data_IF_795874016777
#
_entry.id   IF_795874016777
#
_cell.length_a   1.000
_cell.length_b   1.000
_cell.length_c   1.000
_cell.angle_alpha   90.00
_cell.angle_beta   90.00
_cell.angle_gamma   90.00
#
_symmetry.space_group_name_H-M   'P 1'
#
loop_
_entity.id
_entity.type
_entity.pdbx_description
1 polymer ?
#
# COMPACT_ATOMS: atom_id res chain seq x y z
N UNK A 1 -3.07 36.21 -2.32
CA UNK A 1 -2.91 36.41 -3.75
C UNK A 1 -1.86 35.75 -4.24
N UNK A 2 -0.88 35.34 -3.30
CA UNK A 2 0.46 34.44 -3.18
C UNK A 2 -0.29 32.39 -3.08
N UNK A 3 -1.35 32.46 -2.12
CA UNK A 3 -1.37 31.45 -1.92
C UNK A 3 -2.27 30.57 -2.29
N UNK A 4 -3.19 31.47 -3.45
CA UNK A 4 -4.20 30.77 -4.30
C UNK A 4 -3.64 30.43 -5.81
N UNK A 5 -2.17 30.57 -5.63
CA UNK A 5 -1.34 30.43 -7.12
C UNK A 5 -0.55 29.02 -6.92
N UNK A 6 -0.28 28.67 -5.51
CA UNK A 6 0.11 27.22 -5.16
C UNK A 6 -0.93 26.24 -5.03
N UNK A 7 -2.22 26.54 -4.76
CA UNK A 7 -3.10 25.47 -4.27
C UNK A 7 -3.75 25.30 -5.92
N UNK A 8 -3.95 25.78 -6.76
CA UNK A 8 -4.18 25.33 -8.59
C UNK A 8 -2.55 25.07 -9.25
N UNK A 9 -1.71 24.95 -8.43
CA UNK A 9 -0.45 24.40 -9.18
C UNK A 9 0.07 22.92 -8.58
N UNK A 10 -0.45 22.75 -7.10
CA UNK A 10 -0.74 21.40 -6.75
C UNK A 10 -1.10 20.44 -7.04
N UNK A 11 -2.64 20.55 -7.66
CA UNK A 11 -3.50 19.44 -8.40
C UNK A 11 -2.99 18.89 -9.79
N UNK A 12 -1.84 19.73 -10.22
CA UNK A 12 -1.11 19.30 -11.71
C UNK A 12 0.12 18.42 -12.11
N UNK A 13 0.88 18.31 -10.63
CA UNK A 13 2.15 18.27 -10.47
C UNK A 13 2.28 16.98 -9.61
N UNK A 14 2.38 15.85 -10.10
CA UNK A 14 3.24 14.73 -9.60
C UNK A 14 4.51 14.66 -10.50
N UNK A 15 5.45 14.87 -10.05
CA UNK A 15 6.93 14.64 -10.68
C UNK A 15 7.49 16.06 -10.97
N UNK A 16 8.19 16.45 -10.55
CA UNK A 16 9.79 17.41 -10.69
C UNK A 16 10.23 18.28 -10.06
N UNK A 17 11.11 18.23 -8.78
CA UNK A 17 11.80 19.39 -8.62
C UNK A 17 12.08 20.17 -9.47
N UNK A 18 11.96 21.96 -8.67
CA UNK A 18 12.64 22.72 -9.26
C UNK A 18 11.46 23.50 -10.58
N UNK A 19 11.54 24.87 -9.71
CA UNK A 19 12.43 25.83 -10.52
C UNK A 19 10.71 26.70 -11.65
N UNK A 20 9.94 27.88 -10.23
CA UNK A 20 9.25 28.97 -11.14
C UNK A 20 9.42 29.24 -12.70
N UNK A 21 9.19 28.60 -13.94
CA UNK A 21 8.82 29.14 -15.18
C UNK A 21 8.05 28.37 -15.50
N UNK A 22 7.14 29.10 -15.89
CA UNK A 22 5.38 29.34 -17.46
C UNK A 22 5.21 28.00 -17.49
N UNK A 23 4.65 27.42 -17.59
CA UNK A 23 3.86 26.13 -18.46
C UNK A 23 2.78 26.68 -18.88
N UNK A 24 2.49 26.03 -20.14
CA UNK A 24 0.92 26.61 -20.89
C UNK A 24 -0.02 25.79 -19.99
N UNK A 25 -1.28 26.58 -19.76
CA UNK A 25 -2.47 25.82 -19.16
C UNK A 25 -3.14 24.95 -20.43
N UNK A 26 -3.26 23.63 -20.51
CA UNK A 26 -3.77 22.49 -20.94
C UNK A 26 -4.82 22.50 -19.37
N UNK A 27 -5.60 23.15 -19.98
CA UNK A 27 -6.91 22.80 -19.33
C UNK A 27 -7.96 21.25 -19.53
N UNK A 28 -7.85 20.36 -18.23
CA UNK A 28 -8.58 19.61 -17.99
C UNK A 28 -9.62 19.99 -17.33
N UNK A 29 -10.97 19.35 -17.65
CA UNK A 29 -12.48 20.28 -17.46
C UNK A 29 -12.75 19.45 -15.86
N UNK A 30 -13.26 21.06 -15.52
CA UNK A 30 -14.66 21.06 -14.58
C UNK A 30 -14.90 20.69 -12.92
N UNK A 31 -13.53 20.88 -13.25
CA UNK A 31 -14.22 21.35 -11.19
C UNK A 31 -14.51 22.02 -10.67
N UNK A 32 -15.42 21.89 -10.17
CA UNK A 32 -16.67 22.89 -9.46
C UNK A 32 -16.08 23.54 -8.07
N UNK A 33 -15.69 24.30 -7.92
CA UNK A 33 -15.09 25.30 -6.88
C UNK A 33 -16.53 26.27 -5.83
N UNK A 34 -16.54 25.57 -4.70
CA UNK A 34 -17.83 25.63 -3.42
C UNK A 34 -17.77 26.86 -3.64
N UNK A 35 -18.85 27.70 -3.78
CA UNK A 35 -19.69 29.06 -3.54
C UNK A 35 -18.97 29.70 -2.38
N UNK A 36 -19.04 29.43 -1.42
CA UNK A 36 -18.66 29.39 0.15
C UNK A 36 -16.92 29.27 -0.11
N UNK A 37 -15.74 30.30 1.05
CA UNK A 37 -14.91 29.54 0.67
C UNK A 37 -14.30 28.87 1.30
N UNK A 38 -15.21 29.00 3.08
CA UNK A 38 -15.35 28.08 4.24
C UNK A 38 -16.72 27.63 4.91
N UNK A 39 -16.71 26.42 5.31
CA UNK A 39 -18.28 25.92 5.67
C UNK A 39 -17.47 25.77 7.06
N UNK A 40 -18.80 25.55 7.84
CA UNK A 40 -19.32 25.35 9.02
C UNK A 40 -20.31 24.66 9.19
N UNK A 41 -20.50 23.17 9.02
CA UNK A 41 -21.78 22.52 9.40
C UNK A 41 -22.04 21.80 10.77
N UNK A 42 -22.42 22.52 11.52
CA UNK A 42 -23.18 21.94 13.06
C UNK A 42 -23.85 20.97 13.53
N UNK A 43 -24.56 20.96 12.14
CA UNK A 43 -25.93 20.13 12.50
C UNK A 43 -26.01 19.40 11.25
N UNK A 44 -27.07 18.11 11.16
CA UNK A 44 -26.98 16.84 10.09
C UNK A 44 -27.50 18.09 9.05
N UNK A 45 -28.90 18.69 9.64
CA UNK A 45 -29.65 19.55 8.47
C UNK A 45 -28.84 20.58 7.92
N UNK A 46 -27.76 20.98 8.16
CA UNK A 46 -26.39 21.33 7.35
C UNK A 46 -25.79 20.87 6.01
N UNK A 47 -25.41 19.56 7.08
CA UNK A 47 -24.40 19.11 5.79
C UNK A 47 -25.41 18.24 5.09
N UNK A 48 -26.75 17.91 5.32
CA UNK A 48 -28.06 17.76 4.22
C UNK A 48 -27.77 18.87 3.12
N UNK A 49 -27.71 19.58 3.48
CA UNK A 49 -28.04 21.24 2.90
C UNK A 49 -26.94 21.70 2.31
N UNK A 50 -25.78 20.47 2.27
CA UNK A 50 -24.87 21.39 1.34
C UNK A 50 -24.83 20.66 -0.09
N UNK A 51 -23.96 21.54 -0.75
CA UNK A 51 -24.07 21.86 -2.18
C UNK A 51 -23.68 20.45 -2.82
N UNK A 52 -24.37 19.80 -3.66
CA UNK A 52 -24.28 18.78 -4.73
C UNK A 52 -23.51 18.47 -5.47
N UNK A 53 -22.92 19.73 -5.55
CA UNK A 53 -21.97 20.18 -7.45
C UNK A 53 -20.40 20.17 -6.62
N UNK A 54 -20.70 20.55 -5.58
CA UNK A 54 -19.21 21.10 -4.97
C UNK A 54 -18.13 20.66 -4.35
N UNK A 55 -16.62 20.71 -5.43
CA UNK A 55 -15.53 19.30 -5.03
C UNK A 55 -14.39 20.28 -4.69
N UNK A 56 -14.08 21.28 -4.56
CA UNK A 56 -13.27 22.43 -4.46
C UNK A 56 -13.64 23.26 -3.00
N UNK A 57 -13.49 23.11 -1.57
CA UNK A 57 -13.43 24.52 -0.86
C UNK A 57 -11.82 24.89 -0.79
N UNK A 58 -12.17 26.15 -0.88
CA UNK A 58 -10.77 27.10 -1.16
C UNK A 58 -10.05 27.58 0.69
N UNK A 59 -10.85 27.35 1.36
CA UNK A 59 -10.77 27.69 3.06
C UNK A 59 -10.98 26.20 4.07
N UNK A 60 -11.17 26.60 4.76
CA UNK A 60 -11.45 25.54 5.60
C UNK A 60 -12.91 24.79 5.56
N UNK A 61 -12.92 23.88 6.33
CA UNK A 61 -14.32 22.46 6.44
C UNK A 61 -14.22 22.32 8.27
N UNK A 62 -15.05 22.48 9.10
CA UNK A 62 -15.55 22.31 10.24
C UNK A 62 -16.93 21.16 10.34
N UNK A 63 -16.91 20.13 10.37
CA UNK A 63 -18.23 19.51 10.39
C UNK A 63 -18.10 19.15 12.09
N UNK A 64 -18.97 19.28 12.79
CA UNK A 64 -19.42 19.66 14.05
C UNK A 64 -19.28 20.99 14.70
N UNK A 65 -19.03 21.10 16.23
CA UNK A 65 -18.80 22.02 16.67
C UNK A 65 -17.56 22.36 17.61
N UNK A 66 -17.91 23.44 17.31
CA UNK A 66 -16.22 24.39 18.22
C UNK A 66 -16.49 24.27 19.82
N UNK A 67 -17.83 23.87 20.44
CA UNK A 67 -17.63 24.49 21.61
C UNK A 67 -18.26 23.27 22.41
N UNK A 68 -18.81 23.38 24.03
CA UNK A 68 -19.25 22.11 24.30
C UNK A 68 -20.20 21.33 24.45
N UNK A 69 -20.38 21.54 23.02
CA UNK A 69 -21.91 21.68 22.66
C UNK A 69 -21.87 20.21 21.63
N UNK A 70 -22.30 19.00 21.90
CA UNK A 70 -22.00 18.24 20.80
C UNK A 70 -23.15 17.85 19.51
N UNK A 71 -22.50 18.51 18.11
CA UNK A 71 -23.69 17.90 17.17
C UNK A 71 -24.45 16.79 17.03
N UNK A 72 -25.37 17.00 16.45
CA UNK A 72 -26.31 15.43 16.13
C UNK A 72 -26.18 14.86 14.41
N UNK A 73 -24.54 15.13 14.19
CA UNK A 73 -24.56 14.76 12.62
C UNK A 73 -24.07 13.13 12.75
N UNK A 74 -24.49 12.42 12.09
CA UNK A 74 -24.42 11.00 12.33
C UNK A 74 -23.64 10.64 10.89
N UNK A 75 -24.25 11.32 9.49
CA UNK A 75 -23.47 10.81 8.20
C UNK A 75 -23.04 12.47 7.73
N UNK A 76 -22.02 11.94 6.83
CA UNK A 76 -21.44 13.04 5.80
C UNK A 76 -21.22 12.44 4.57
N UNK A 77 -22.82 12.00 4.24
CA UNK A 77 -22.14 10.99 3.15
C UNK A 77 -22.85 12.07 1.65
N UNK A 78 -23.31 13.29 2.20
CA UNK A 78 -23.06 14.45 1.39
C UNK A 78 -22.13 15.02 0.78
N UNK A 79 -21.21 14.66 1.62
CA UNK A 79 -19.78 15.65 1.16
C UNK A 79 -18.77 14.76 0.40
N UNK A 80 -19.13 13.39 -0.65
CA UNK A 80 -18.57 12.71 -1.27
C UNK A 80 -18.46 13.10 -2.97
N UNK A 81 -18.67 14.09 -3.26
CA UNK A 81 -18.04 14.93 -4.32
C UNK A 81 -16.62 15.83 -4.30
N UNK A 82 -16.26 15.83 -2.92
CA UNK A 82 -15.02 16.86 -2.25
C UNK A 82 -13.89 16.28 -2.87
N UNK A 83 -13.27 17.03 -3.70
CA UNK A 83 -11.71 16.29 -4.10
C UNK A 83 -10.59 16.96 -3.08
N UNK A 84 -11.02 18.35 -2.57
CA UNK A 84 -9.87 19.15 -2.28
C UNK A 84 -10.14 20.63 -1.55
N UNK A 85 -9.47 20.26 -0.14
CA UNK A 85 -9.63 21.20 0.56
C UNK A 85 -8.49 22.09 1.04
N UNK A 86 -8.58 23.55 0.64
CA UNK A 86 -7.20 24.50 0.64
C UNK A 86 -6.87 25.38 2.19
N UNK A 87 -7.82 25.19 2.91
CA UNK A 87 -7.40 25.37 4.41
C UNK A 87 -7.73 23.42 5.13
N UNK A 88 -8.29 24.21 6.33
CA UNK A 88 -8.09 22.66 7.46
C UNK A 88 -9.36 22.19 7.42
N UNK A 89 -9.52 20.86 7.49
CA UNK A 89 -10.35 20.24 7.71
C UNK A 89 -10.25 19.10 9.39
N UNK A 90 -11.62 20.09 9.88
CA UNK A 90 -11.75 19.75 11.42
C UNK A 90 -13.10 18.64 11.52
N UNK A 91 -13.17 17.54 11.84
CA UNK A 91 -13.84 16.94 12.18
C UNK A 91 -14.53 16.52 13.79
N UNK A 92 -15.32 17.23 14.12
CA UNK A 92 -14.89 17.08 15.55
C UNK A 92 -16.49 17.70 16.61
N UNK A 93 -16.90 16.76 17.66
CA UNK A 93 -17.83 17.05 18.83
C UNK A 93 -18.80 16.38 18.08
N UNK A 94 -19.00 15.15 17.24
CA UNK A 94 -19.87 14.70 16.64
C UNK A 94 -20.51 13.14 17.09
N UNK A 95 -21.20 13.29 18.23
CA UNK A 95 -21.93 12.17 19.07
C UNK A 95 -22.28 11.03 18.46
N UNK A 96 -23.07 11.10 17.34
CA UNK A 96 -23.62 10.10 16.42
C UNK A 96 -22.77 10.07 15.38
N UNK A 97 -21.61 10.56 14.95
CA UNK A 97 -21.12 10.22 13.88
C UNK A 97 -20.18 8.73 13.69
N UNK A 98 -20.14 8.03 12.89
CA UNK A 98 -19.80 6.40 13.53
C UNK A 98 -18.80 6.11 12.57
N UNK A 99 -19.00 7.06 10.79
CA UNK A 99 -18.01 6.53 9.93
C UNK A 99 -17.98 8.34 9.34
N UNK A 100 -16.76 8.18 8.55
CA UNK A 100 -16.39 9.41 7.49
C UNK A 100 -16.77 8.73 6.39
N UNK A 101 -17.88 8.40 5.88
CA UNK A 101 -18.39 7.67 4.85
C UNK A 101 -19.08 9.01 3.77
N UNK A 102 -18.24 9.46 2.47
CA UNK A 102 -18.34 10.81 2.27
C UNK A 102 -17.31 11.71 1.88
N UNK A 103 -16.25 11.37 2.84
CA UNK A 103 -14.57 11.93 2.21
C UNK A 103 -13.68 11.07 1.34
N UNK A 104 -14.54 10.17 0.77
CA UNK A 104 -13.39 8.92 0.09
C UNK A 104 -12.56 9.64 -1.47
N UNK A 105 -13.35 10.52 -1.90
CA UNK A 105 -12.80 11.66 -3.15
C UNK A 105 -11.48 12.33 -2.53
N UNK A 106 -11.05 13.08 -0.92
CA UNK A 106 -10.32 14.15 -0.94
C UNK A 106 -8.88 13.83 -0.84
N UNK A 107 -8.13 14.63 -1.91
CA UNK A 107 -6.82 13.90 -2.22
C UNK A 107 -5.98 14.91 -1.12
N UNK A 108 -6.22 16.18 -1.07
CA UNK A 108 -5.27 17.39 -0.70
C UNK A 108 -6.19 18.25 0.34
N UNK A 109 -4.86 17.83 1.55
CA UNK A 109 -5.27 19.70 2.85
C UNK A 109 -4.65 20.21 2.75
N UNK A 110 -4.85 21.52 2.76
CA UNK A 110 -3.73 22.97 2.76
C UNK A 110 -3.09 22.91 4.04
N UNK A 111 -3.57 22.79 4.98
CA UNK A 111 -3.51 22.94 6.32
C UNK A 111 -3.63 21.90 6.92
N UNK A 112 -4.36 21.68 8.08
CA UNK A 112 -4.77 21.13 9.54
C UNK A 112 -5.54 19.94 8.89
N UNK A 113 -5.42 18.70 9.30
CA UNK A 113 -6.48 18.09 9.94
C UNK A 113 -6.50 17.53 11.21
N UNK A 114 -7.58 17.85 12.00
CA UNK A 114 -8.19 17.46 13.07
C UNK A 114 -9.41 16.64 13.36
N UNK A 115 -9.34 15.46 14.03
CA UNK A 115 -10.57 14.69 14.26
C UNK A 115 -10.55 13.97 15.36
N UNK A 116 -11.43 14.86 16.55
CA UNK A 116 -11.30 14.61 17.38
C UNK A 116 -12.46 14.84 18.22
N UNK A 117 -12.56 13.67 19.37
CA UNK A 117 -14.22 13.69 20.09
C UNK A 117 -15.26 13.39 19.45
N UNK A 118 -15.51 12.57 18.33
CA UNK A 118 -16.18 11.88 17.94
C UNK A 118 -16.05 10.40 18.78
N UNK A 119 -17.32 10.24 19.64
CA UNK A 119 -16.95 9.40 20.86
C UNK A 119 -17.39 7.67 19.93
N UNK A 120 -18.31 7.63 18.60
CA UNK A 120 -19.00 6.95 18.13
C UNK A 120 -18.25 6.43 16.86
N UNK A 121 -16.92 7.37 16.49
CA UNK A 121 -16.59 6.90 15.49
C UNK A 121 -15.47 5.85 15.30
N UNK A 122 -16.02 4.65 14.91
CA UNK A 122 -15.35 3.31 14.79
C UNK A 122 -14.22 3.03 13.74
N UNK A 123 -14.34 3.32 12.43
CA UNK A 123 -13.98 2.97 11.31
C UNK A 123 -13.22 4.42 10.55
N UNK A 124 -11.64 4.20 9.66
CA UNK A 124 -10.90 5.04 9.49
C UNK A 124 -10.94 5.14 8.29
N UNK A 125 -12.10 4.17 7.01
CA UNK A 125 -10.82 3.98 5.96
C UNK A 125 -11.53 4.60 4.94
N UNK A 126 -12.08 5.91 5.07
CA UNK A 126 -12.96 6.66 3.98
C UNK A 126 -11.59 7.88 3.54
N UNK A 127 -10.21 8.27 4.04
CA UNK A 127 -9.50 9.41 3.59
C UNK A 127 -8.60 8.36 2.85
N UNK A 128 -8.90 7.21 2.14
CA UNK A 128 -7.87 6.65 1.40
C UNK A 128 -7.38 7.00 -0.28
N UNK A 129 -7.75 8.15 -0.30
CA UNK A 129 -7.53 9.04 -1.75
C UNK A 129 -6.43 10.05 -1.09
N UNK A 130 -6.00 10.61 0.00
CA UNK A 130 -5.56 11.70 0.63
C UNK A 130 -4.32 10.95 0.47
N UNK A 131 -3.44 11.92 -0.24
CA UNK A 131 -1.70 11.92 -0.50
C UNK A 131 -0.91 13.19 0.32
N UNK A 132 -1.19 14.18 0.68
CA UNK A 132 -0.68 15.61 0.83
C UNK A 132 -1.85 16.32 2.10
N UNK A 133 -1.25 16.45 2.76
CA UNK A 133 -1.41 17.49 4.34
C UNK A 133 -0.14 18.36 4.31
N UNK A 134 -0.40 19.73 3.72
CA UNK A 134 0.34 20.65 4.12
C UNK A 134 1.16 21.18 6.16
N UNK A 135 -0.13 20.69 6.20
CA UNK A 135 -0.16 21.10 8.40
C UNK A 135 -0.42 20.07 8.91
N UNK A 136 -0.56 19.95 10.39
CA UNK A 136 -0.66 19.02 11.13
C UNK A 136 -1.50 18.28 11.04
N UNK A 137 -1.32 16.65 11.24
CA UNK A 137 -2.38 15.52 11.85
C UNK A 137 -2.74 15.50 13.12
N UNK A 138 -3.88 15.86 13.44
CA UNK A 138 -4.17 15.56 14.70
C UNK A 138 -5.50 14.64 15.19
N UNK A 139 -5.28 13.62 15.49
CA UNK A 139 -6.57 12.57 16.21
C UNK A 139 -6.43 12.17 17.48
N UNK A 140 -7.51 12.87 18.18
CA UNK A 140 -7.68 13.38 19.58
C UNK A 140 -8.74 12.31 20.25
N UNK A 141 -8.80 12.04 21.10
CA UNK A 141 -10.28 11.39 22.21
C UNK A 141 -11.44 10.87 21.14
N UNK A 142 -10.92 10.16 20.08
CA UNK A 142 -12.11 9.34 19.94
C UNK A 142 -11.87 7.71 20.12
N UNK A 143 -12.62 7.79 21.69
CA UNK A 143 -12.80 6.35 21.74
C UNK A 143 -12.61 5.29 20.93
N UNK A 144 -14.09 5.33 20.33
CA UNK A 144 -14.49 4.06 19.73
C UNK A 144 -13.40 3.93 18.59
N UNK A 145 -11.95 4.46 17.83
CA UNK A 145 -11.35 4.77 17.01
C UNK A 145 -10.77 2.98 16.80
N UNK A 146 -10.95 1.97 15.65
CA UNK A 146 -10.11 0.58 15.77
C UNK A 146 -9.06 1.14 15.06
N UNK A 147 -9.13 1.63 13.97
CA UNK A 147 -7.84 1.26 12.67
C UNK A 147 -7.72 3.42 12.25
N UNK A 148 -6.90 3.75 11.57
CA UNK A 148 -6.11 4.91 10.94
C UNK A 148 -6.09 4.26 9.51
N UNK A 149 -5.94 3.36 8.84
CA UNK A 149 -6.00 2.88 8.30
C UNK A 149 -6.07 3.11 6.68
N UNK A 150 -7.24 4.44 6.39
CA UNK A 150 -7.86 5.67 5.92
C UNK A 150 -6.36 6.61 4.99
N UNK A 151 -5.35 6.57 6.32
CA UNK A 151 -4.43 7.59 5.89
C UNK A 151 -3.42 6.51 5.27
N UNK A 152 -3.40 5.52 4.50
CA UNK A 152 -2.08 4.63 4.43
C UNK A 152 -1.42 5.25 2.99
N UNK A 153 -2.15 6.19 2.07
CA UNK A 153 -1.55 6.68 1.26
C UNK A 153 -1.55 8.12 1.10
N UNK A 154 -1.46 8.56 2.40
CA UNK A 154 -0.73 9.76 2.89
C UNK A 154 0.60 10.10 2.87
N UNK A 155 0.97 10.54 2.14
CA UNK A 155 3.19 10.24 2.09
C UNK A 155 3.35 11.74 2.28
N UNK A 156 2.81 13.09 2.47
CA UNK A 156 3.33 14.31 2.35
C UNK A 156 2.48 15.10 3.46
N UNK A 157 3.05 14.63 4.92
CA UNK A 157 2.81 15.51 6.19
C UNK A 157 3.63 17.12 6.59
N UNK A 158 2.95 17.84 6.15
CA UNK A 158 3.98 19.11 6.18
C UNK A 158 4.40 20.07 7.87
N UNK A 159 3.21 19.31 8.74
CA UNK A 159 3.59 19.50 9.57
C UNK A 159 3.90 18.37 10.98
N UNK A 160 3.19 18.76 12.30
CA UNK A 160 3.08 17.41 13.10
C UNK A 160 2.34 16.44 13.26
N UNK A 161 2.28 15.14 13.85
CA UNK A 161 1.79 14.48 13.82
C UNK A 161 1.34 14.00 15.27
N UNK A 162 0.25 13.87 16.01
CA UNK A 162 -0.16 13.85 17.21
C UNK A 162 -1.82 12.62 16.80
N UNK A 163 -1.66 11.53 17.67
CA UNK A 163 -2.29 10.47 17.50
C UNK A 163 -2.29 10.38 19.63
N UNK A 164 -3.49 10.85 20.11
CA UNK A 164 -4.02 11.23 21.73
C UNK A 164 -5.39 10.86 21.72
N UNK A 165 -5.33 10.04 22.99
CA UNK A 165 -6.90 9.46 23.78
C UNK A 165 -7.38 8.78 23.54
N UNK A 166 -7.11 8.25 22.16
CA UNK A 166 -8.26 7.07 21.51
C UNK A 166 -7.77 5.48 22.17
N UNK A 167 -9.04 5.72 22.91
CA UNK A 167 -9.11 4.39 23.71
C UNK A 167 -9.04 2.99 23.04
N UNK A 168 -9.77 2.74 22.16
CA UNK A 168 -9.71 1.53 21.22
C UNK A 168 -8.80 1.22 20.04
N UNK A 169 -8.10 2.34 19.73
CA UNK A 169 -6.97 2.42 18.99
C UNK A 169 -5.92 1.11 19.22
N UNK A 170 -6.06 -0.48 18.50
CA UNK A 170 -4.48 -1.08 19.14
C UNK A 170 -3.44 -0.91 18.42
N UNK A 171 -3.63 -0.20 17.30
CA UNK A 171 -2.45 -0.21 15.93
C UNK A 171 -2.71 1.45 15.16
N UNK A 172 -1.55 1.99 14.65
CA UNK A 172 -1.28 3.13 13.85
C UNK A 172 -1.51 3.12 12.49
N UNK A 173 -1.32 1.57 11.75
CA UNK A 173 -1.82 1.73 10.34
C UNK A 173 -1.98 2.35 9.83
N UNK A 174 -1.38 2.91 8.13
CA UNK A 174 -1.69 4.36 7.93
C UNK A 174 -1.16 5.40 8.45
N UNK A 175 -0.59 5.54 9.70
CA UNK A 175 0.20 6.98 9.75
C UNK A 175 1.56 6.51 9.11
N UNK A 176 2.25 6.68 8.03
CA UNK A 176 3.20 6.44 7.49
C UNK A 176 3.94 7.66 7.35
N UNK A 177 5.07 7.67 8.18
CA UNK A 177 6.39 8.96 8.42
C UNK A 177 7.37 9.06 7.53
N UNK A 178 6.86 9.23 6.28
CA UNK A 178 7.36 9.51 4.73
C UNK A 178 8.31 10.38 5.24
N UNK A 179 9.64 10.08 4.46
CA UNK A 179 10.75 10.91 4.20
C UNK A 179 10.50 12.10 3.17
N UNK A 180 10.12 13.54 3.67
CA UNK A 180 10.15 14.51 2.80
C UNK A 180 11.01 14.71 3.00
N UNK A 181 12.66 14.71 1.68
CA UNK A 181 13.88 15.36 1.48
C UNK A 181 13.76 16.55 1.80
N UNK A 182 12.92 17.36 1.85
CA UNK A 182 12.58 18.94 2.38
C UNK A 182 13.42 19.25 3.34
N UNK A 183 14.34 19.26 3.63
CA UNK A 183 15.42 20.30 4.50
C UNK A 183 14.91 21.34 5.24
N UNK A 184 14.54 21.11 6.63
CA UNK A 184 14.23 21.97 7.50
C UNK A 184 13.08 22.14 8.76
N UNK A 185 12.07 20.83 8.09
CA UNK A 185 10.89 20.72 9.18
C UNK A 185 11.20 19.38 10.30
N UNK A 186 11.54 19.96 11.90
CA UNK A 186 11.74 18.34 12.93
C UNK A 186 9.85 18.35 13.24
N UNK A 187 9.79 17.30 12.74
CA UNK A 187 8.62 16.91 12.26
C UNK A 187 8.28 16.51 14.12
N UNK A 188 7.25 16.57 15.14
CA UNK A 188 7.20 16.53 16.01
C UNK A 188 6.10 15.02 15.80
N UNK A 189 6.63 14.09 16.73
CA UNK A 189 5.04 12.71 16.39
C UNK A 189 5.46 12.90 18.36
N UNK A 190 4.03 12.80 18.93
CA UNK A 190 3.11 12.83 20.19
C UNK A 190 2.27 11.41 19.73
N UNK A 191 2.36 10.47 20.47
CA UNK A 191 1.65 9.27 20.66
C UNK A 191 1.27 8.66 21.90
N UNK A 192 0.51 9.34 22.28
CA UNK A 192 0.15 9.53 23.78
C UNK A 192 -1.69 9.34 24.40
N UNK A 193 -1.77 8.07 25.59
CA UNK A 193 -3.08 7.87 26.16
C UNK A 193 -3.58 7.32 25.36
N UNK A 194 -3.02 6.25 24.88
CA UNK A 194 -4.26 5.16 23.82
C UNK A 194 -3.49 3.88 24.31
N UNK A 195 -4.53 3.69 25.15
CA UNK A 195 -4.27 2.40 26.60
C UNK A 195 -4.77 1.09 25.63
N UNK A 196 -5.49 1.24 24.59
CA UNK A 196 -5.37 -0.32 23.45
C UNK A 196 -4.02 -0.48 22.60
N UNK A 197 -3.43 0.76 22.36
CA UNK A 197 -2.50 0.94 21.30
C UNK A 197 -0.97 0.22 22.01
N UNK A 198 -0.97 -1.42 21.33
CA UNK A 198 0.25 -2.17 21.31
C UNK A 198 1.07 -2.31 20.15
N UNK A 199 0.77 -2.04 18.49
CA UNK A 199 1.39 -2.12 17.76
C UNK A 199 1.67 -0.41 16.87
N UNK A 200 3.12 -0.83 17.05
CA UNK A 200 3.35 0.71 16.33
C UNK A 200 4.99 0.18 15.67
N UNK A 201 4.47 -0.80 14.57
CA UNK A 201 5.20 -1.57 14.05
C UNK A 201 5.53 -0.37 12.33
N UNK A 202 4.43 0.06 11.83
CA UNK A 202 4.41 0.91 10.71
C UNK A 202 5.39 2.34 11.06
N UNK A 203 6.00 2.57 12.57
CA UNK A 203 6.86 3.54 12.83
C UNK A 203 8.86 2.67 12.30
N UNK A 204 8.35 1.34 12.21
CA UNK A 204 10.31 0.65 12.01
C UNK A 204 10.85 1.34 10.79
N UNK A 205 9.72 1.39 9.61
CA UNK A 205 10.55 1.55 7.76
C UNK A 205 11.22 2.91 8.12
N UNK A 206 10.59 3.94 9.15
CA UNK A 206 11.34 5.70 9.92
C UNK A 206 12.33 5.32 10.51
N UNK A 207 12.60 4.40 11.46
CA UNK A 207 13.19 4.24 12.56
C UNK A 207 14.70 3.33 12.03
N UNK A 208 14.53 1.82 10.92
CA UNK A 208 15.52 1.74 10.07
C UNK A 208 16.50 2.64 9.37
N UNK A 209 15.57 3.63 8.88
CA UNK A 209 16.44 4.12 7.83
C UNK A 209 16.97 5.57 8.04
N UNK A 210 16.40 6.53 9.46
CA UNK A 210 16.92 7.80 9.54
C UNK A 210 16.65 7.70 11.47
N UNK A 211 17.20 6.93 12.16
CA UNK A 211 16.92 6.69 13.66
C UNK A 211 16.60 8.50 14.28
N UNK A 212 17.36 8.97 13.82
CA UNK A 212 17.00 10.70 14.64
C UNK A 212 16.24 11.39 14.19
N UNK A 213 15.35 10.93 13.29
CA UNK A 213 14.27 11.63 12.68
C UNK A 213 12.68 11.46 13.85
N UNK A 214 12.89 10.59 14.99
CA UNK A 214 12.21 10.25 15.81
C UNK A 214 12.85 10.66 17.22
N UNK A 215 14.14 11.44 17.31
CA UNK A 215 14.62 12.47 18.23
C UNK A 215 13.59 13.26 18.33
N UNK A 216 13.34 12.95 19.86
CA UNK A 216 11.85 14.08 20.14
C UNK A 216 10.59 13.53 20.27
N UNK A 217 10.16 12.47 19.38
CA UNK A 217 9.04 11.47 19.62
C UNK A 217 8.57 11.14 20.87
N UNK A 218 7.39 11.88 21.48
CA UNK A 218 6.98 11.85 22.27
C UNK A 218 5.70 10.69 22.62
N UNK A 219 6.48 8.77 22.92
CA UNK A 219 5.27 8.11 22.76
C UNK A 219 5.60 7.87 24.67
N UNK A 220 4.51 8.10 24.67
CA UNK A 220 4.22 7.54 26.37
C UNK A 220 2.83 7.30 26.98
N UNK A 221 2.34 6.51 27.48
CA UNK A 221 0.85 5.80 28.10
C UNK A 221 0.26 5.13 27.27
N UNK A 222 0.70 4.77 26.53
CA UNK A 222 0.32 3.65 25.10
C UNK A 222 0.79 2.13 26.01
N UNK A 223 -0.01 0.95 25.40
CA UNK A 223 0.66 -0.28 26.09
C UNK A 223 1.33 -1.31 25.29
N UNK A 224 2.22 -1.81 25.90
CA UNK A 224 3.26 -2.78 25.14
C UNK A 224 4.25 -2.50 23.95
N UNK A 225 4.28 -2.72 23.32
CA UNK A 225 5.53 -1.85 22.35
C UNK A 225 5.38 -0.90 21.96
N UNK A 226 4.44 0.40 22.18
CA UNK A 226 3.99 1.51 22.54
C UNK A 226 4.07 2.49 23.46
N UNK A 227 4.79 1.39 24.40
CA UNK A 227 4.89 2.14 25.49
C UNK A 227 5.67 3.79 25.54
N UNK A 228 6.78 3.64 25.11
CA UNK A 228 7.70 4.28 24.61
C UNK A 228 8.61 4.47 23.58
N UNK A 229 9.11 5.24 23.03
CA UNK A 229 10.33 5.28 21.79
C UNK A 229 11.52 4.32 22.36
N UNK A 230 11.77 4.55 22.65
CA UNK A 230 12.83 2.86 23.60
C UNK A 230 12.20 1.55 23.05
N UNK A 231 11.03 1.43 23.58
CA UNK A 231 10.05 0.35 23.44
C UNK A 231 9.72 -0.44 21.96
N UNK A 232 9.46 0.82 20.92
CA UNK A 232 9.21 0.82 19.43
C UNK A 232 10.69 0.41 18.87
N UNK A 233 11.73 1.35 19.19
CA UNK A 233 13.43 1.03 18.49
C UNK A 233 13.78 -0.42 19.06
N UNK A 234 13.65 -1.13 19.97
CA UNK A 234 13.69 -2.27 20.72
C UNK A 234 12.60 -3.08 19.53
N UNK A 235 11.39 -3.41 19.25
CA UNK A 235 10.85 -4.34 18.75
C UNK A 235 10.83 -4.03 17.40
N UNK A 236 11.31 -2.59 17.06
CA UNK A 236 11.64 -2.47 15.15
C UNK A 236 13.21 -3.84 15.12
N UNK A 237 13.65 -4.19 16.17
CA UNK A 237 15.11 -4.84 15.75
C UNK A 237 14.71 -5.89 16.32
N UNK A 238 13.56 -6.62 16.60
CA UNK A 238 13.32 -7.89 16.81
C UNK A 238 13.54 -8.99 15.86
N UNK A 239 14.20 -9.74 15.83
CA UNK A 239 14.05 -10.91 15.06
C UNK A 239 13.64 -12.35 15.64
N UNK A 240 12.12 -12.37 15.42
CA UNK A 240 11.15 -13.81 15.96
C UNK A 240 10.44 -14.59 15.44
N UNK A 241 10.53 -15.88 15.13
CA UNK A 241 9.63 -16.23 14.65
C UNK A 241 7.94 -16.47 15.25
N UNK A 242 7.56 -16.43 14.29
CA UNK A 242 6.01 -17.09 14.52
C UNK A 242 5.45 -17.97 15.32
N UNK A 243 4.48 -18.36 16.27
CA UNK A 243 3.92 -19.91 16.16
C UNK A 243 3.98 -20.59 15.08
N UNK A 244 4.16 -21.87 15.60
CA UNK A 244 4.78 -22.61 14.35
C UNK A 244 2.92 -22.94 13.64
N UNK A 245 2.49 -22.96 12.47
CA UNK A 245 1.67 -23.11 11.27
C UNK A 245 1.61 -22.15 10.44
N UNK A 246 0.93 -22.43 9.40
CA UNK A 246 0.72 -21.63 8.65
C UNK A 246 -0.44 -20.89 8.90
N UNK A 247 -0.33 -19.62 7.77
CA UNK A 247 -0.88 -18.31 8.48
C UNK A 247 -2.43 -17.90 6.97
N UNK A 248 -3.21 -17.78 7.34
CA UNK A 248 -4.25 -17.99 6.09
C UNK A 248 -5.11 -16.50 6.67
N UNK A 249 -5.35 -15.45 5.98
CA UNK A 249 -5.64 -14.69 6.13
C UNK A 249 -6.71 -14.39 4.64
N UNK A 250 -8.39 -14.15 5.10
CA UNK A 250 -9.11 -14.11 3.90
C UNK A 250 -9.90 -12.24 4.73
N UNK A 251 -9.80 -11.75 5.91
CA UNK A 251 -10.23 -10.70 6.28
C UNK A 251 -8.98 -9.42 6.27
N UNK A 252 -9.64 -8.21 6.05
CA UNK A 252 -8.51 -6.96 6.76
C UNK A 252 -7.80 -7.45 8.05
N UNK A 253 -9.53 -8.00 8.52
CA UNK A 253 -9.01 -7.08 10.60
C UNK A 253 -8.01 -8.74 10.72
N UNK A 254 -8.23 -9.88 10.14
CA UNK A 254 -6.67 -10.44 10.64
C UNK A 254 -5.45 -10.02 10.50
N UNK A 255 -5.12 -9.88 9.45
CA UNK A 255 -4.33 -9.15 9.48
C UNK A 255 -3.58 -7.60 10.01
N UNK A 256 -4.84 -6.95 10.08
CA UNK A 256 -4.16 -5.73 11.11
C UNK A 256 -4.31 -6.57 12.74
N UNK A 257 -4.76 -7.54 13.29
CA UNK A 257 -4.50 -8.33 14.34
C UNK A 257 -3.09 -8.59 14.25
N UNK A 258 -2.55 -9.52 13.56
CA UNK A 258 -1.68 -10.45 13.23
C UNK A 258 -0.51 -9.98 14.22
N UNK A 259 0.40 -9.23 13.83
CA UNK A 259 1.47 -8.45 14.80
C UNK A 259 1.28 -8.15 15.76
N UNK A 260 0.36 -7.42 16.78
CA UNK A 260 -0.03 -7.38 17.91
C UNK A 260 -0.17 -8.87 18.69
N UNK A 261 -1.38 -10.13 17.69
CA UNK A 261 -1.18 -11.08 18.05
C UNK A 261 0.41 -12.16 18.27
N UNK A 262 1.01 -11.99 17.32
CA UNK A 262 1.84 -12.77 17.08
C UNK A 262 3.49 -12.38 17.24
N UNK A 263 3.81 -10.89 17.11
CA UNK A 263 4.91 -10.35 17.73
C UNK A 263 5.90 -10.62 16.83
N UNK A 264 6.08 -11.32 15.96
CA UNK A 264 7.15 -12.13 14.80
C UNK A 264 7.62 -11.37 13.76
N UNK A 265 8.52 -11.81 12.75
CA UNK A 265 9.34 -11.52 11.98
C UNK A 265 9.54 -12.64 10.75
N UNK A 266 9.58 -13.77 11.61
CA UNK A 266 9.50 -14.93 10.60
C UNK A 266 8.71 -15.72 10.78
N UNK A 267 7.84 -16.60 9.17
CA UNK A 267 6.79 -17.28 9.05
C UNK A 267 7.61 -18.84 9.01
N UNK A 268 7.45 -19.63 9.49
CA UNK A 268 8.20 -21.57 9.55
C UNK A 268 7.06 -22.23 8.71
N UNK A 269 5.79 -21.73 8.50
CA UNK A 269 4.44 -22.27 8.02
C UNK A 269 4.28 -21.38 6.35
N UNK A 270 3.74 -21.51 5.98
CA UNK A 270 3.13 -20.86 4.76
C UNK A 270 2.69 -19.24 5.19
N UNK A 271 2.68 -18.26 4.79
CA UNK A 271 1.91 -17.38 4.64
C UNK A 271 0.75 -17.35 3.10
N UNK A 272 -0.12 -17.13 3.34
CA UNK A 272 -2.07 -17.23 2.73
C UNK A 272 -2.42 -16.00 2.73
N UNK A 273 -2.59 -15.13 2.11
CA UNK A 273 -3.62 -13.96 2.06
C UNK A 273 -4.34 -14.32 0.83
N UNK A 274 -6.12 -14.02 0.82
CA UNK A 274 -6.52 -14.88 0.54
C UNK A 274 -6.79 -16.03 0.14
N UNK A 275 -6.58 -17.17 -0.95
CA UNK A 275 -6.71 -18.27 -1.17
C UNK A 275 -5.08 -18.94 -1.09
N UNK A 276 -5.30 -20.35 -1.48
CA UNK A 276 -3.96 -20.82 -2.24
C UNK A 276 -4.43 -21.09 -3.56
N UNK A 277 -5.42 -21.73 -4.11
CA UNK A 277 -5.66 -21.75 -5.53
C UNK A 277 -7.24 -21.47 -5.87
N UNK A 278 -7.98 -21.01 -4.88
CA UNK A 278 -9.56 -20.87 -5.59
C UNK A 278 -9.77 -19.10 -5.97
N UNK A 279 -10.17 -19.05 -7.15
CA UNK A 279 -10.65 -17.75 -7.56
C UNK A 279 -11.87 -17.00 -7.86
N UNK A 280 -12.95 -18.32 -7.15
CA UNK A 280 -14.21 -18.11 -7.48
C UNK A 280 -14.78 -16.99 -6.10
N UNK A 281 -13.60 -16.60 -5.12
CA UNK A 281 -13.95 -16.37 -4.14
C UNK A 281 -13.34 -14.28 -4.38
N UNK A 282 -13.84 -13.66 -3.83
CA UNK A 282 -12.78 -12.57 -3.67
C UNK A 282 -12.50 -11.59 -2.34
N UNK A 283 -11.84 -11.51 -1.82
CA UNK A 283 -11.23 -11.11 -0.23
C UNK A 283 -11.37 -9.69 -0.40
N UNK A 284 -11.89 -9.58 0.61
CA UNK A 284 -11.88 -8.11 1.33
C UNK A 284 -10.99 -7.72 1.61
N UNK A 285 -9.84 -7.53 1.18
CA UNK A 285 -8.31 -7.11 1.97
C UNK A 285 -7.69 -6.04 1.13
N UNK A 286 -7.70 -4.72 1.88
CA UNK A 286 -7.02 -3.81 1.15
C UNK A 286 -5.73 -3.08 1.07
N UNK A 287 -5.25 -3.71 2.37
CA UNK A 287 -3.92 -3.15 2.29
C UNK A 287 -3.34 -4.79 3.24
N UNK A 288 -1.81 -4.78 3.48
CA UNK A 288 -1.07 -5.33 4.01
C UNK A 288 -0.20 -5.34 5.52
N UNK A 289 -0.35 -3.59 5.95
CA UNK A 289 0.05 -3.02 6.54
C UNK A 289 0.62 -4.22 8.11
N UNK A 290 -0.34 -5.17 8.62
CA UNK A 290 -0.21 -5.90 9.93
C UNK A 290 0.51 -6.79 9.09
N UNK A 291 1.50 -6.78 8.20
CA UNK A 291 2.39 -7.90 7.94
C UNK A 291 3.97 -7.19 7.60
N UNK A 292 3.98 -6.19 8.23
CA UNK A 292 4.94 -4.75 7.58
C UNK A 292 6.24 -5.39 8.03
N UNK A 293 6.37 -6.50 9.40
CA UNK A 293 7.74 -6.58 9.94
C UNK A 293 8.10 -8.07 9.53
N UNK A 294 7.59 -9.16 8.37
CA UNK A 294 7.81 -9.90 8.21
C UNK A 294 9.02 -10.11 7.05
N UNK A 295 10.29 -10.52 7.44
CA UNK A 295 11.53 -10.67 6.47
C UNK A 295 11.70 -12.00 5.87
N UNK A 296 11.12 -13.13 6.83
CA UNK A 296 10.56 -14.81 6.22
C UNK A 296 10.01 -15.34 5.84
N UNK A 297 10.02 -16.01 5.20
CA UNK A 297 8.93 -17.48 5.20
C UNK A 297 9.23 -18.79 4.57
N UNK A 298 9.67 -19.39 5.54
CA UNK A 298 9.91 -20.88 5.07
C UNK A 298 9.48 -21.97 4.00
N UNK A 299 8.04 -21.32 3.97
CA UNK A 299 7.23 -22.47 3.08
C UNK A 299 7.39 -21.31 2.17
N UNK A 300 5.74 -21.42 1.78
CA UNK A 300 5.21 -20.73 0.48
C UNK A 300 4.61 -19.02 0.60
N UNK A 301 4.57 -18.38 -0.26
CA UNK A 301 3.78 -17.22 0.11
C UNK A 301 2.74 -17.55 -1.38
N UNK A 302 1.47 -16.56 -0.88
CA UNK A 302 0.36 -17.05 -1.65
C UNK A 302 -0.23 -15.77 -1.28
N UNK A 303 -0.62 -14.83 -2.58
CA UNK A 303 -1.27 -13.84 -2.53
C UNK A 303 -2.45 -13.82 -4.03
N UNK A 304 -3.80 -13.92 -3.81
CA UNK A 304 -4.92 -14.95 -4.53
C UNK A 304 -5.97 -14.15 -4.44
N UNK A 305 -6.19 -13.67 -5.20
CA UNK A 305 -7.96 -13.27 -5.59
C UNK A 305 -8.10 -12.32 -4.77
N UNK A 306 -7.38 -10.83 -4.37
CA UNK A 306 -7.14 -9.48 -3.33
C UNK A 306 -7.57 -8.84 -4.27
N UNK A 307 -8.91 -8.47 -4.72
CA UNK A 307 -9.04 -7.62 -5.92
C UNK A 307 -9.21 -6.25 -5.31
N UNK A 308 -9.17 -5.42 -3.60
CA UNK A 308 -9.15 -4.69 -3.04
C UNK A 308 -7.55 -4.15 -3.41
N UNK A 309 -6.78 -4.81 -3.35
CA UNK A 309 -5.02 -5.16 -3.23
C UNK A 309 -3.97 -4.00 -4.40
N UNK A 310 -3.94 -2.60 -3.76
CA UNK A 310 -3.14 -2.11 -4.77
C UNK A 310 -1.65 -2.13 -4.86
N UNK A 311 -1.13 -2.62 -3.86
CA UNK A 311 0.16 -2.61 -3.53
C UNK A 311 0.53 -3.57 -2.54
N UNK A 312 1.62 -3.86 -2.47
CA UNK A 312 2.57 -5.17 -1.58
C UNK A 312 3.40 -4.44 -0.51
N UNK A 313 3.86 -2.73 -0.81
CA UNK A 313 4.92 -2.25 0.08
C UNK A 313 5.01 -2.63 1.62
N UNK A 314 3.76 -3.00 2.14
CA UNK A 314 4.03 -3.80 3.34
C UNK A 314 5.45 -4.10 3.89
N UNK A 315 5.28 -5.67 2.69
CA UNK A 315 6.04 -6.61 2.48
C UNK A 315 7.70 -6.40 2.14
N UNK A 316 7.68 -5.09 2.30
CA UNK A 316 9.46 -4.80 1.91
C UNK A 316 10.62 -5.05 2.75
N UNK A 317 10.16 -5.61 4.20
CA UNK A 317 11.44 -6.72 4.66
C UNK A 317 11.42 -7.93 4.48
N UNK A 318 10.65 -8.41 3.66
CA UNK A 318 10.65 -9.60 3.42
C UNK A 318 12.07 -9.80 2.31
N UNK A 319 12.71 -11.12 2.78
CA UNK A 319 14.14 -11.85 1.74
C UNK A 319 14.11 -12.50 1.53
N UNK A 320 13.34 -13.27 2.19
CA UNK A 320 13.44 -14.84 1.24
C UNK A 320 11.98 -15.83 1.63
N UNK A 321 12.12 -16.12 0.84
CA UNK A 321 10.43 -17.01 0.72
C UNK A 321 11.12 -18.50 0.18
N UNK A 322 11.04 -19.44 1.08
CA UNK A 322 11.89 -21.15 1.23
C UNK A 322 11.01 -22.10 -0.18
N UNK A 323 9.97 -21.76 -0.25
CA UNK A 323 8.91 -22.17 -1.05
C UNK A 323 8.73 -22.15 -2.45
N UNK A 324 7.27 -22.07 -2.79
CA UNK A 324 6.55 -21.46 -3.50
C UNK A 324 6.57 -19.96 -3.37
N UNK A 325 6.72 -18.75 -4.61
CA UNK A 325 6.11 -17.60 -4.65
C UNK A 325 4.56 -17.65 -5.76
N UNK A 326 3.43 -17.09 -5.30
CA UNK A 326 2.25 -17.52 -6.08
C UNK A 326 1.60 -15.87 -5.67
N UNK A 327 1.39 -15.32 -6.92
CA UNK A 327 1.26 -14.19 -7.24
C UNK A 327 -0.16 -14.25 -7.92
N UNK A 328 -1.55 -13.94 -8.17
CA UNK A 328 -2.83 -14.13 -9.14
C UNK A 328 -3.63 -14.10 -8.66
N UNK A 329 -4.73 -13.16 -9.49
CA UNK A 329 -5.50 -12.64 -9.82
C UNK A 329 -5.72 -11.69 -9.09
N UNK A 330 -4.99 -10.97 -8.58
CA UNK A 330 -4.98 -9.16 -7.92
C UNK A 330 -4.93 -8.46 -8.92
N UNK A 331 -6.73 -8.16 -9.76
CA UNK A 331 -6.69 -7.03 -10.45
C UNK A 331 -6.57 -5.60 -10.48
N UNK A 332 -6.20 -5.12 -9.25
CA UNK A 332 -6.06 -3.68 -8.97
C UNK A 332 -4.09 -3.68 -8.62
N UNK A 333 -3.62 -4.45 -8.26
CA UNK A 333 -2.26 -4.70 -8.38
C UNK A 333 -1.24 -3.83 -9.34
N UNK A 334 -0.66 -3.40 -9.42
CA UNK A 334 -0.04 -2.12 -9.74
C UNK A 334 1.54 -2.67 -10.36
N UNK A 335 2.44 -3.14 -9.62
CA UNK A 335 3.47 -3.90 -8.90
C UNK A 335 3.61 -4.56 -8.15
N UNK A 336 5.14 -4.95 -8.04
CA UNK A 336 5.15 -5.60 -6.82
C UNK A 336 6.61 -5.12 -5.86
N UNK A 337 6.47 -3.84 -6.24
CA UNK A 337 8.33 -3.00 -5.45
C UNK A 337 8.05 -3.81 -4.12
N UNK A 338 7.17 -3.66 -3.50
CA UNK A 338 7.34 -3.93 -1.97
C UNK A 338 8.19 -5.38 -2.11
N UNK A 339 8.51 -6.18 -3.06
CA UNK A 339 8.91 -7.00 -3.20
C UNK A 339 10.93 -6.99 -2.85
N UNK A 340 11.54 -5.80 -3.19
CA UNK A 340 12.60 -5.47 -3.40
C UNK A 340 13.95 -5.36 -2.77
N UNK A 341 13.28 -6.21 -1.69
CA UNK A 341 14.80 -6.73 -0.64
C UNK A 341 14.69 -8.19 -0.41
N UNK A 342 13.83 -8.65 -1.30
CA UNK A 342 13.86 -10.53 -1.47
C UNK A 342 14.97 -10.90 -2.41
N UNK A 343 15.51 -11.90 -1.90
CA UNK A 343 17.46 -12.30 -2.07
C UNK A 343 16.98 -13.83 -3.21
N UNK A 344 16.00 -14.35 -2.56
CA UNK A 344 15.66 -16.10 -2.79
C UNK A 344 14.59 -16.19 -2.39
N UNK A 345 13.99 -17.45 -3.99
CA UNK A 345 12.40 -17.91 -3.66
C UNK A 345 13.07 -18.97 -3.59
N UNK A 346 12.83 -20.23 -2.93
CA UNK A 346 13.51 -21.07 -2.85
C UNK A 346 13.08 -22.78 -4.57
N UNK A 347 11.54 -22.10 -4.71
CA UNK A 347 10.74 -23.19 -5.78
C UNK A 347 10.51 -22.52 -6.92
N UNK A 348 9.44 -22.37 -7.06
CA UNK A 348 8.20 -22.03 -8.11
C UNK A 348 8.28 -20.63 -7.95
N UNK A 349 8.48 -19.23 -8.99
CA UNK A 349 7.61 -18.36 -9.16
C UNK A 349 6.65 -18.37 -10.15
N UNK A 350 4.87 -18.29 -9.43
CA UNK A 350 3.97 -17.87 -10.63
C UNK A 350 3.47 -16.35 -10.16
N UNK A 351 3.04 -15.77 -11.44
CA UNK A 351 2.52 -14.40 -11.09
C UNK A 351 1.71 -14.78 -12.62
N UNK A 352 0.49 -14.93 -12.32
CA UNK A 352 -1.15 -15.23 -13.14
C UNK A 352 -1.94 -13.86 -13.00
N UNK A 353 -3.15 -13.94 -14.09
CA UNK A 353 -4.18 -13.19 -14.22
C UNK A 353 -4.05 -11.91 -13.69
N UNK A 354 -3.08 -10.86 -13.58
CA UNK A 354 -3.00 -9.70 -12.51
C UNK A 354 -3.37 -8.42 -13.34
N UNK A 355 -4.50 -8.15 -13.72
CA UNK A 355 -4.74 -7.52 -15.18
C UNK A 355 -4.10 -6.11 -14.88
N UNK A 356 -3.99 -5.32 -13.90
CA UNK A 356 -3.43 -3.99 -13.96
C UNK A 356 -2.12 -4.40 -13.14
N UNK A 357 -1.31 -5.67 -13.63
CA UNK A 357 0.37 -5.86 -13.24
C UNK A 357 1.13 -5.09 -14.65
N UNK A 358 2.03 -3.87 -13.75
CA UNK A 358 2.44 -3.00 -15.09
C UNK A 358 3.63 -3.74 -14.91
N UNK A 359 4.43 -3.55 -13.40
CA UNK A 359 6.15 -4.14 -13.14
C UNK A 359 6.49 -5.33 -12.17
N UNK A 360 7.21 -6.28 -12.26
CA UNK A 360 8.10 -7.08 -11.77
C UNK A 360 9.02 -6.97 -11.34
N UNK A 361 9.54 -5.58 -11.58
CA UNK A 361 10.39 -5.24 -10.34
C UNK A 361 10.94 -5.82 -9.25
N UNK A 362 10.26 -5.61 -8.40
CA UNK A 362 9.94 -6.38 -7.06
C UNK A 362 10.94 -7.74 -7.70
N UNK A 363 11.28 -8.79 -8.28
CA UNK A 363 11.97 -9.75 -7.85
C UNK A 363 13.22 -9.67 -8.48
N UNK A 364 13.68 -8.10 -9.04
CA UNK A 364 15.17 -8.01 -9.41
C UNK A 364 16.46 -8.66 -8.69
N UNK A 365 16.07 -8.64 -7.33
CA UNK A 365 17.30 -9.23 -6.49
C UNK A 365 17.27 -10.81 -6.65
N UNK A 366 16.06 -11.47 -7.06
CA UNK A 366 15.88 -12.52 -7.11
C UNK A 366 16.84 -13.31 -8.58
N UNK A 367 17.85 -13.85 -8.24
CA UNK A 367 18.90 -14.16 -9.95
C UNK A 367 19.13 -15.48 -10.11
N UNK A 368 18.37 -16.76 -9.24
CA UNK A 368 17.81 -18.12 -9.33
C UNK A 368 16.76 -18.45 -9.40
N UNK A 369 16.25 -19.23 -10.51
CA UNK A 369 15.15 -20.08 -10.83
C UNK A 369 15.49 -21.76 -9.92
N UNK A 370 14.60 -22.30 -9.42
CA UNK A 370 14.61 -23.53 -8.64
C UNK A 370 13.95 -24.66 -9.35
N UNK A 371 12.74 -24.27 -9.93
CA UNK A 371 11.77 -25.10 -10.21
C UNK A 371 10.66 -24.77 -11.75
N UNK A 372 10.25 -23.83 -11.19
CA UNK A 372 9.47 -23.19 -12.72
C UNK A 372 9.12 -21.50 -12.16
N UNK A 373 9.29 -20.91 -13.60
CA UNK A 373 9.21 -19.42 -13.36
C UNK A 373 7.74 -19.65 -14.52
N UNK A 374 6.54 -19.03 -13.73
CA UNK A 374 5.53 -19.19 -15.31
C UNK A 374 4.68 -17.62 -14.73
N UNK A 375 4.83 -16.54 -15.77
CA UNK A 375 4.41 -15.17 -15.77
C UNK A 375 3.30 -15.56 -16.97
N UNK A 376 2.05 -15.03 -16.77
CA UNK A 376 0.63 -15.64 -17.65
C UNK A 376 -0.32 -14.25 -17.39
N UNK A 377 -0.94 -13.97 -18.45
CA UNK A 377 -2.14 -13.67 -18.14
C UNK A 377 -2.05 -12.43 -17.31
N UNK A 378 -1.30 -11.29 -17.71
CA UNK A 378 -0.87 -9.93 -16.95
C UNK A 378 -1.04 -8.94 -18.13
N UNK A 379 -2.61 -8.37 -18.24
CA UNK A 379 -2.62 -7.86 -19.45
C UNK A 379 -2.04 -6.47 -19.69
N UNK A 380 -1.41 -5.63 -18.41
CA UNK A 380 -0.67 -4.23 -18.38
C UNK A 380 0.79 -4.52 -18.25
N UNK A 381 1.52 -5.81 -18.22
CA UNK A 381 2.80 -6.15 -18.07
C UNK A 381 3.19 -5.78 -19.37
N UNK A 382 3.83 -4.69 -19.95
CA UNK A 382 4.46 -4.53 -21.15
C UNK A 382 6.13 -5.17 -21.45
N UNK A 383 6.93 -5.34 -20.44
CA UNK A 383 8.14 -5.89 -20.06
C UNK A 383 8.29 -6.72 -18.96
N UNK A 384 9.90 -7.11 -18.94
CA UNK A 384 9.76 -8.32 -17.82
C UNK A 384 10.96 -7.91 -16.98
N UNK A 385 11.72 -6.51 -17.72
CA UNK A 385 12.42 -5.62 -16.53
C UNK A 385 11.99 -6.06 -15.03
N UNK A 386 13.40 -6.60 -14.60
CA UNK A 386 13.05 -6.97 -12.86
C UNK A 386 13.28 -8.33 -13.09
N UNK A 387 13.60 -9.37 -14.09
CA UNK A 387 14.33 -11.01 -13.88
C UNK A 387 15.47 -10.41 -14.49
N UNK A 388 16.25 -10.90 -13.34
CA UNK A 388 17.93 -10.62 -13.18
C UNK A 388 17.95 -12.17 -13.09
N UNK A 389 17.43 -13.01 -13.97
CA UNK A 389 18.04 -14.13 -13.77
C UNK A 389 19.73 -15.42 -14.75
N UNK A 390 20.51 -15.68 -13.41
CA UNK A 390 21.24 -15.78 -13.72
C UNK A 390 21.88 -17.34 -13.81
N UNK A 391 20.90 -18.21 -13.05
CA UNK A 391 21.02 -19.68 -12.76
C UNK A 391 19.65 -20.15 -12.83
N UNK A 392 19.31 -21.49 -13.47
CA UNK A 392 18.21 -22.14 -13.75
C UNK A 392 18.74 -23.52 -13.06
N UNK A 393 18.50 -23.66 -11.76
CA UNK A 393 18.48 -24.65 -10.73
C UNK A 393 17.57 -25.99 -11.73
N UNK A 394 17.68 -27.20 -10.85
CA UNK A 394 16.96 -28.54 -11.91
C UNK A 394 16.99 -28.85 -10.74
N UNK A 395 15.67 -30.01 -10.19
CA UNK A 395 15.28 -30.88 -9.24
C UNK A 395 16.06 -32.28 -9.80
N UNK A 396 16.97 -33.04 -9.61
CA UNK A 396 17.17 -34.16 -10.50
C UNK A 396 16.05 -35.35 -11.35
N UNK A 397 15.42 -34.66 -10.42
CA UNK A 397 13.95 -35.43 -11.23
C UNK A 397 12.58 -34.03 -11.08
N UNK A 398 11.91 -34.01 -12.24
CA UNK A 398 10.66 -33.51 -12.03
C UNK A 398 9.86 -34.45 -11.95
N UNK A 399 8.99 -34.55 -11.03
CA UNK A 399 7.86 -35.55 -11.24
C UNK A 399 6.65 -34.77 -10.87
N UNK A 400 6.15 -34.40 -12.16
CA UNK A 400 4.53 -33.90 -11.76
C UNK A 400 3.43 -35.11 -11.85
N UNK A 401 2.52 -35.15 -10.33
CA UNK A 401 1.77 -35.38 -10.10
C UNK A 401 0.39 -34.84 -10.87
N UNK A 402 -0.35 -35.40 -11.70
CA UNK A 402 -1.61 -35.27 -12.17
C UNK A 402 -2.00 -35.15 -13.75
N UNK A 403 -2.81 -35.57 -14.20
CA UNK A 403 -3.08 -35.79 -15.68
C UNK A 403 -4.00 -35.00 -16.27
N UNK A 404 -3.91 -33.75 -15.70
CA UNK A 404 -4.96 -32.56 -16.01
C UNK A 404 -4.47 -31.38 -16.36
N UNK A 405 -3.71 -30.94 -17.64
CA UNK A 405 -3.42 -30.29 -18.65
C UNK A 405 -2.11 -28.94 -18.34
N UNK A 406 -0.98 -29.11 -19.03
CA UNK A 406 -0.82 -28.43 -20.31
C UNK A 406 0.31 -28.99 -21.25
N UNK A 407 0.32 -28.82 -22.30
CA UNK A 407 1.12 -29.13 -23.69
C UNK A 407 2.59 -28.46 -23.56
N UNK A 408 3.29 -28.09 -22.06
CA UNK A 408 4.37 -27.86 -22.17
C UNK A 408 5.48 -28.30 -20.92
N UNK A 409 5.07 -29.99 -20.96
CA UNK A 409 5.63 -30.64 -19.46
C UNK A 409 6.39 -30.84 -19.40
N UNK A 410 8.02 -30.09 -20.06
CA UNK A 410 9.22 -30.30 -19.50
C UNK A 410 9.58 -28.79 -19.67
N UNK A 411 8.94 -27.66 -19.42
CA UNK A 411 9.02 -26.02 -19.83
C UNK A 411 9.19 -25.58 -18.41
N UNK A 412 10.37 -24.78 -18.07
CA UNK A 412 10.58 -24.53 -16.33
C UNK A 412 10.91 -22.94 -16.56
N UNK A 413 10.33 -22.45 -17.51
CA UNK A 413 10.30 -20.95 -17.98
C UNK A 413 9.14 -21.00 -18.85
N UNK A 414 8.13 -19.91 -18.36
CA UNK A 414 6.92 -20.44 -19.24
C UNK A 414 5.98 -18.89 -19.30
N UNK A 415 6.35 -18.35 -20.41
CA UNK A 415 5.65 -16.86 -19.99
C UNK A 415 4.74 -16.79 -21.72
N UNK A 416 3.21 -16.99 -21.06
CA UNK A 416 2.55 -16.72 -21.87
C UNK A 416 1.18 -15.53 -22.14
N UNK A 417 -0.17 -15.82 -22.76
CA UNK A 417 -1.03 -14.83 -22.90
C UNK A 417 -0.52 -12.83 -22.28
N UNK A 418 0.37 -12.50 -22.23
CA UNK A 418 0.74 -11.00 -21.78
C UNK A 418 0.30 -10.41 -22.91
N UNK A 419 -1.00 -9.66 -22.90
CA UNK A 419 -1.58 -8.89 -24.56
C UNK A 419 -0.78 -8.25 -24.73
N UNK A 420 0.22 -7.45 -24.31
CA UNK A 420 1.12 -6.43 -24.73
C UNK A 420 2.34 -6.32 -24.30
N UNK A 421 2.73 -7.87 -24.01
CA UNK A 421 4.00 -7.54 -23.58
C UNK A 421 5.37 -7.91 -25.00
N UNK A 422 5.99 -7.15 -25.13
CA UNK A 422 6.74 -6.70 -26.58
C UNK A 422 8.00 -6.78 -26.18
N UNK A 423 9.12 -6.17 -25.02
CA UNK A 423 10.47 -6.65 -24.42
C UNK A 423 10.85 -8.13 -23.20
N UNK A 424 11.31 -8.50 -24.23
CA UNK A 424 11.92 -9.88 -23.11
C UNK A 424 13.36 -9.73 -23.40
N UNK A 425 13.67 -8.84 -23.81
CA UNK A 425 15.42 -8.16 -23.61
C UNK A 425 15.87 -8.95 -22.24
N UNK A 426 15.32 -8.96 -20.95
CA UNK A 426 15.42 -9.71 -19.84
C UNK A 426 15.93 -10.99 -19.58
N UNK A 427 15.73 -11.75 -20.72
CA UNK A 427 15.77 -13.07 -21.02
C UNK A 427 16.80 -13.51 -21.91
N UNK A 428 17.59 -12.40 -22.42
CA UNK A 428 18.95 -12.64 -22.76
C UNK A 428 20.12 -13.38 -22.21
N UNK A 429 20.01 -13.17 -21.13
CA UNK A 429 21.15 -13.79 -20.19
C UNK A 429 21.29 -15.21 -20.17
N UNK A 430 19.83 -16.00 -20.47
CA UNK A 430 19.80 -17.13 -20.29
C UNK A 430 19.39 -17.83 -21.40
N UNK A 431 18.43 -17.45 -22.77
CA UNK A 431 17.96 -17.97 -23.24
C UNK A 431 19.32 -18.45 -24.46
N UNK A 432 20.46 -18.03 -24.61
CA UNK A 432 21.26 -18.86 -25.48
C UNK A 432 22.40 -19.60 -24.53
N UNK A 433 22.13 -20.41 -23.48
CA UNK A 433 22.31 -20.99 -23.11
C UNK A 433 21.89 -22.27 -23.74
N UNK A 434 22.36 -23.57 -24.54
CA UNK A 434 22.08 -24.63 -25.09
C UNK A 434 21.34 -25.40 -24.33
N UNK A 435 21.96 -25.51 -22.74
CA UNK A 435 21.29 -26.26 -21.75
C UNK A 435 19.35 -25.87 -21.19
N UNK A 436 19.05 -24.58 -21.64
CA UNK A 436 18.04 -24.21 -20.88
C UNK A 436 16.98 -23.72 -22.09
N UNK A 437 17.55 -23.26 -23.32
CA UNK A 437 16.89 -23.70 -24.68
C UNK A 437 16.09 -24.21 -25.09
N UNK A 438 15.82 -25.72 -24.57
CA UNK A 438 14.15 -26.31 -24.82
C UNK A 438 13.62 -26.63 -23.61
N UNK A 439 13.76 -25.73 -22.49
CA UNK A 439 13.03 -25.99 -21.04
C UNK A 439 12.25 -24.05 -21.08
N UNK A 440 12.50 -23.07 -22.65
CA UNK A 440 11.61 -22.17 -22.49
C UNK A 440 10.71 -22.07 -23.23
N UNK A 441 9.39 -21.70 -22.79
CA UNK A 441 8.46 -21.56 -23.40
C UNK A 441 7.81 -20.46 -23.40
N UNK A 442 7.97 -19.53 -24.82
CA UNK A 442 6.81 -18.59 -24.82
C UNK A 442 5.96 -18.13 -25.80
N UNK A 443 4.57 -17.83 -25.82
CA UNK A 443 3.81 -17.82 -26.73
C UNK A 443 2.73 -16.60 -26.29
N UNK A 444 1.71 -16.59 -27.50
CA UNK A 444 0.61 -15.67 -26.96
C UNK A 444 1.00 -14.46 -26.63
N UNK A 445 2.30 -13.91 -26.56
CA UNK A 445 2.28 -12.34 -26.36
C UNK A 445 2.73 -11.63 -27.89
N UNK A 446 3.07 -10.40 -27.42
CA UNK A 446 3.16 -9.58 -29.34
C UNK A 446 4.86 -9.70 -29.31
N UNK A 447 4.77 -8.84 -30.65
CA UNK A 447 6.23 -8.06 -30.89
C UNK A 447 7.42 -9.59 -30.85
N UNK A 448 8.65 -8.52 -29.98
CA UNK A 448 9.64 -9.42 -30.17
C UNK A 448 9.82 -10.55 -28.65
N UNK A 449 8.08 -10.45 -28.15
CA UNK A 449 8.11 -11.43 -27.17
C UNK A 449 7.40 -12.78 -28.07
N UNK A 450 6.67 -12.93 -29.09
CA UNK A 450 5.94 -13.37 -29.72
C UNK A 450 5.84 -15.07 -29.18
N UNK A 451 6.84 -15.45 -29.52
CA UNK A 451 7.40 -16.99 -29.60
C UNK A 451 8.69 -16.93 -29.22
N UNK A 452 9.18 -18.09 -29.00
CA UNK A 452 10.81 -18.24 -28.61
C UNK A 452 11.37 -17.99 -29.18
N UNK A 453 11.42 -17.92 -31.08
CA UNK A 453 12.01 -17.75 -32.11
C UNK A 453 12.64 -16.49 -32.25
N UNK A 454 11.43 -15.44 -31.88
CA UNK A 454 11.65 -14.21 -31.93
C UNK A 454 12.09 -13.23 -30.53
N UNK A 455 12.28 -14.14 -29.56
CA UNK A 455 12.92 -13.64 -28.39
C UNK A 455 14.62 -13.94 -28.92
N UNK A 456 14.85 -15.50 -29.62
CA UNK A 456 16.36 -15.82 -29.68
C UNK A 456 16.62 -14.77 -30.76
N UNK A 457 15.99 -14.51 -31.58
CA UNK A 457 16.60 -13.70 -32.93
C UNK A 457 16.72 -12.20 -32.07
N UNK A 458 16.25 -11.55 -31.64
CA UNK A 458 15.96 -10.64 -31.05
C UNK A 458 17.52 -10.25 -30.11
N UNK A 459 17.76 -11.31 -29.41
CA UNK A 459 18.83 -11.43 -28.41
C UNK A 459 19.94 -11.47 -28.77
N UNK A 460 20.15 -12.55 -29.76
CA UNK A 460 21.12 -12.32 -31.24
C UNK A 460 22.04 -11.28 -31.69
N UNK A 461 21.18 -10.56 -32.09
CA UNK A 461 21.16 -9.14 -32.87
C UNK A 461 21.52 -7.95 -31.78
N UNK A 462 21.01 -8.00 -30.13
CA UNK A 462 21.18 -6.90 -29.26
C UNK A 462 22.13 -7.34 -28.67
N UNK A 463 22.52 -8.61 -27.63
CA UNK A 463 23.57 -9.38 -27.12
C UNK A 463 24.71 -10.15 -27.48
#
# INVERSE_FOLDING_TARGET
MKNIKCFILTILIQTIFYGCAYAEVVTTLGEVICKESSYQLSTQAEVDAFPDDCQIITGDLIIGNDQKIKSNIYSISKLKHLTSIGGSLQIRNNESLTRLFGLHGITFIGKNLLISENPLLSQFDWLYALTTLEGDLSIDSNNSLYNVSGLSKLQDIGGNISVINNQSLPHIYGINIALADTINYKQNLIISGNPSLSDCSSLCPTLSNKSSLLDGANIARNKAQCANLNSVKKDCGAETFCPVGDYTFTKQSEIDDFYAKNKCTGIKGSLIIGADNNFDEAYDITNLEGLNMISSIANNLYIVAVHGLRTIEPLSKLTSIGGKFTLNGNDNLINIDGLANLKSIGRTIYIGYNQSLESIKGISNVTSIYEMLHISSNDKLNNLEGLNITKVLFPSFIYYPSADYHPYENSVLIIDHNNILSDCSALCPIINKKETSSLISIHENVDSCFSNTEVLEYCAANY
#
